data_IF_884979823373
#
_entry.id   IF_884979823373
#
_cell.length_a   1.000
_cell.length_b   1.000
_cell.length_c   1.000
_cell.angle_alpha   90.00
_cell.angle_beta   90.00
_cell.angle_gamma   90.00
#
_symmetry.space_group_name_H-M   'P 1'
#
loop_
_entity.id
_entity.type
_entity.pdbx_description
1 polymer ?
#
# COMPACT_ATOMS: atom_id res chain seq x y z
N UNK A 1 -19.64 1.61 -14.57
CA UNK A 1 -18.25 1.60 -14.13
C UNK A 1 -17.13 1.54 -15.37
N UNK A 2 -15.97 2.18 -15.48
CA UNK A 2 -15.66 2.41 -16.74
C UNK A 2 -14.61 0.76 -17.05
N UNK A 3 -14.20 0.83 -18.13
CA UNK A 3 -13.34 0.14 -18.49
C UNK A 3 -12.34 0.14 -17.99
N UNK A 4 -11.52 1.03 -17.64
CA UNK A 4 -9.99 1.27 -16.67
C UNK A 4 -10.15 1.00 -15.50
N UNK A 5 -11.61 1.69 -14.73
CA UNK A 5 -11.88 0.85 -13.57
C UNK A 5 -12.39 -0.41 -12.81
N UNK A 6 -12.68 -1.26 -13.70
CA UNK A 6 -13.06 -2.58 -14.10
C UNK A 6 -11.67 -3.46 -13.90
N UNK A 7 -10.96 -2.47 -14.62
CA UNK A 7 -9.55 -3.74 -15.14
C UNK A 7 -8.49 -3.45 -13.68
N UNK A 8 -8.65 -2.64 -13.17
CA UNK A 8 -7.97 -2.22 -11.79
C UNK A 8 -8.73 -2.92 -10.79
N UNK A 9 -9.44 -3.16 -10.80
CA UNK A 9 -10.73 -4.04 -9.74
C UNK A 9 -10.45 -5.36 -10.09
N UNK A 10 -10.32 -5.96 -11.10
CA UNK A 10 -9.86 -7.23 -11.20
C UNK A 10 -8.19 -7.43 -11.13
N UNK A 11 -7.45 -6.42 -11.65
CA UNK A 11 -5.95 -6.69 -11.08
C UNK A 11 -5.89 -6.40 -9.68
N UNK A 12 -6.88 -5.79 -8.30
CA UNK A 12 -6.94 -5.71 -7.06
C UNK A 12 -6.68 -6.93 -6.61
N UNK A 13 -8.07 -7.42 -7.53
CA UNK A 13 -8.10 -9.43 -7.11
C UNK A 13 -7.51 -10.21 -6.48
N UNK A 14 -6.53 -10.15 -8.23
CA UNK A 14 -5.89 -11.01 -8.61
C UNK A 14 -4.41 -10.79 -7.49
N UNK A 15 -3.94 -9.60 -6.75
CA UNK A 15 -3.44 -9.54 -5.80
C UNK A 15 -3.38 -10.31 -4.58
N UNK A 16 -4.45 -10.60 -4.06
CA UNK A 16 -4.56 -12.01 -3.47
C UNK A 16 -4.50 -12.94 -3.59
N UNK A 17 -4.23 -13.44 -5.03
CA UNK A 17 -3.77 -14.79 -5.34
C UNK A 17 -2.92 -15.62 -4.36
N UNK A 18 -2.84 -17.02 -4.16
CA UNK A 18 -1.64 -17.67 -2.84
C UNK A 18 -0.44 -17.50 -3.83
N UNK A 19 -0.71 -17.52 -5.27
CA UNK A 19 0.62 -17.93 -6.17
C UNK A 19 0.93 -16.90 -6.15
N UNK A 20 2.72 -16.86 -5.74
CA UNK A 20 3.22 -15.86 -5.95
C UNK A 20 4.30 -15.42 -7.16
N UNK A 21 4.10 -15.80 -8.43
CA UNK A 21 4.26 -15.71 -9.29
C UNK A 21 3.09 -14.68 -10.14
N UNK A 22 1.78 -15.15 -9.95
CA UNK A 22 1.14 -14.34 -10.25
C UNK A 22 0.78 -13.17 -9.89
N UNK A 23 0.84 -13.00 -8.23
CA UNK A 23 0.97 -12.04 -7.50
C UNK A 23 2.02 -11.27 -8.07
N UNK A 24 3.08 -11.34 -8.35
CA UNK A 24 4.04 -10.78 -9.05
C UNK A 24 4.04 -9.72 -10.30
N UNK A 25 3.28 -10.96 -11.57
CA UNK A 25 2.55 -10.23 -12.91
C UNK A 25 1.86 -8.80 -12.55
N UNK A 26 0.74 -9.04 -11.49
CA UNK A 26 -0.73 -8.35 -11.31
C UNK A 26 0.11 -7.39 -10.53
N UNK A 27 1.34 -7.28 -9.59
CA UNK A 27 1.79 -5.95 -9.29
C UNK A 27 2.41 -4.95 -10.09
N UNK A 28 3.01 -5.92 -11.48
CA UNK A 28 3.52 -4.90 -12.31
C UNK A 28 2.35 -4.30 -13.48
N UNK A 29 0.98 -4.92 -13.51
CA UNK A 29 0.14 -4.29 -14.28
C UNK A 29 -0.50 -3.20 -13.12
N UNK A 30 -1.10 -3.59 -11.66
CA UNK A 30 -0.86 -2.24 -10.93
C UNK A 30 -0.41 -1.10 -10.77
N UNK A 31 1.03 -1.16 -10.85
CA UNK A 31 1.64 0.07 -11.44
C UNK A 31 1.30 0.61 -12.35
N UNK A 32 1.47 -0.05 -13.50
CA UNK A 32 0.88 0.32 -14.79
C UNK A 32 -0.36 0.93 -14.74
N UNK A 33 -1.95 0.59 -14.09
CA UNK A 33 -2.95 1.18 -14.27
C UNK A 33 -3.36 2.44 -13.26
N UNK A 34 -2.33 2.51 -12.30
CA UNK A 34 -2.34 4.04 -11.31
C UNK A 34 -1.09 4.54 -12.43
N UNK A 35 -0.62 4.93 -13.13
CA UNK A 35 -0.46 5.68 -14.18
C UNK A 35 -0.99 6.64 -15.06
N UNK A 36 -2.57 5.20 -15.28
CA UNK A 36 -3.31 5.83 -15.96
C UNK A 36 -4.33 7.11 -15.99
N UNK A 37 -4.31 7.93 -16.69
CA UNK A 37 -5.25 9.48 -15.82
C UNK A 37 -6.94 8.89 -15.95
N UNK A 38 -7.22 8.35 -16.50
CA UNK A 38 -8.54 7.86 -16.37
C UNK A 38 -8.79 7.07 -15.19
N UNK A 39 -8.34 6.25 -15.19
CA UNK A 39 -8.13 5.34 -13.67
C UNK A 39 -8.08 6.10 -12.13
N UNK A 40 -6.99 6.79 -12.60
CA UNK A 40 -6.80 7.94 -11.65
C UNK A 40 -8.03 9.07 -11.15
N UNK A 41 -8.42 9.50 -12.23
CA UNK A 41 -9.88 10.62 -11.93
C UNK A 41 -10.88 9.91 -11.86
N UNK A 42 -11.18 9.03 -12.22
CA UNK A 42 -12.42 7.81 -11.93
C UNK A 42 -12.26 7.59 -10.05
N UNK A 43 -11.01 7.05 -10.02
CA UNK A 43 -10.57 6.87 -8.36
C UNK A 43 -10.54 8.52 -7.69
N UNK A 44 -10.53 9.41 -7.68
CA UNK A 44 -10.11 10.59 -7.59
C UNK A 44 -11.87 11.26 -6.93
N UNK A 45 -13.03 11.07 -8.29
CA UNK A 45 -14.12 11.35 -8.53
C UNK A 45 -14.90 10.38 -7.34
N UNK A 46 -14.51 8.77 -7.51
CA UNK A 46 -15.36 8.20 -6.28
C UNK A 46 -15.04 8.63 -4.95
N UNK A 47 -13.81 8.78 -4.46
CA UNK A 47 -13.34 9.01 -3.23
C UNK A 47 -13.84 10.63 -2.58
N UNK A 48 -14.09 11.41 -3.89
CA UNK A 48 -14.74 12.56 -3.35
C UNK A 48 -15.72 12.78 -3.13
N UNK A 49 -16.78 12.01 -4.25
CA UNK A 49 -18.17 11.37 -4.02
C UNK A 49 -18.79 10.60 -2.80
N UNK A 50 -17.62 9.94 -2.00
CA UNK A 50 -17.84 9.32 -1.07
C UNK A 50 -18.64 8.34 -1.22
N UNK A 51 -18.78 7.50 -2.74
CA UNK A 51 -19.67 6.26 -3.39
C UNK A 51 -18.96 4.67 -3.03
N UNK A 52 -19.34 4.68 -1.52
CA UNK A 52 -19.09 3.73 -1.19
C UNK A 52 -19.30 2.54 -2.07
N UNK A 53 -20.10 2.35 -2.88
CA UNK A 53 -20.42 1.09 -3.65
C UNK A 53 -19.80 0.99 -5.34
N UNK A 54 -18.81 1.98 -5.45
CA UNK A 54 -17.74 2.10 -6.57
C UNK A 54 -16.26 1.71 -6.01
N UNK A 55 -15.43 1.36 -6.73
CA UNK A 55 -13.62 1.34 -6.68
C UNK A 55 -13.43 3.02 -6.55
N UNK A 56 -12.47 3.03 -4.77
CA UNK A 56 -11.96 4.05 -4.74
C UNK A 56 -11.01 4.36 -3.91
N UNK A 57 -9.96 5.32 -3.68
CA UNK A 57 -8.41 4.73 -2.85
C UNK A 57 -8.79 4.18 -2.08
N UNK A 58 -9.05 4.05 -0.96
CA UNK A 58 -9.16 3.76 0.47
C UNK A 58 -9.62 1.77 0.00
N UNK A 59 -10.82 1.81 -0.89
CA UNK A 59 -10.88 -0.18 -1.15
C UNK A 59 -9.53 -0.22 -2.23
N UNK A 60 -9.04 0.32 -2.86
CA UNK A 60 -7.83 0.05 -3.84
C UNK A 60 -6.62 0.09 -2.51
N UNK A 61 -6.35 0.70 -1.67
CA UNK A 61 -5.51 0.68 -0.57
C UNK A 61 -5.43 -0.52 0.60
N UNK A 62 -6.80 -1.20 0.67
CA UNK A 62 -6.95 -2.42 1.37
C UNK A 62 -6.36 -3.44 0.53
N UNK A 63 -6.79 -3.84 -0.42
CA UNK A 63 -5.94 -4.34 -1.45
C UNK A 63 -4.78 -4.45 -1.77
N UNK A 64 -3.98 -3.42 -1.54
CA UNK A 64 -2.42 -3.31 -1.73
C UNK A 64 -1.94 -3.65 -0.05
N UNK A 65 -2.62 -3.65 0.89
CA UNK A 65 -2.15 -3.78 2.23
C UNK A 65 -2.43 -5.19 2.46
N UNK A 66 -3.48 -5.79 1.96
CA UNK A 66 -3.46 -7.58 2.23
C UNK A 66 -2.35 -8.47 0.90
N UNK A 67 -2.25 -7.26 -0.10
CA UNK A 67 -0.97 -8.02 -0.86
C UNK A 67 0.44 -7.35 0.01
N UNK A 68 0.61 -6.14 0.50
CA UNK A 68 2.26 -6.75 1.48
C UNK A 68 1.68 -7.52 2.54
N UNK A 69 1.01 -8.20 3.11
CA UNK A 69 0.88 -9.21 4.47
C UNK A 69 1.16 -10.16 3.51
N UNK A 70 0.23 -10.80 2.34
CA UNK A 70 0.94 -11.44 1.75
C UNK A 70 2.56 -11.91 1.36
N UNK A 71 2.84 -10.79 0.83
CA UNK A 71 4.71 -11.02 0.42
C UNK A 71 5.12 -10.74 1.57
N UNK A 72 5.33 -10.34 2.96
CA UNK A 72 5.67 -10.44 3.98
C UNK A 72 5.46 -11.98 5.12
N UNK A 73 4.07 -12.66 4.36
CA UNK A 73 3.99 -13.75 5.21
C UNK A 73 5.45 -14.86 4.30
N UNK A 74 5.03 -14.72 2.90
CA UNK A 74 5.74 -15.58 1.71
C UNK A 74 7.56 -15.21 2.48
N UNK A 75 8.04 -14.13 2.83
CA UNK A 75 9.39 -13.33 2.95
C UNK A 75 9.88 -14.23 4.45
N UNK A 76 8.76 -14.23 5.36
CA UNK A 76 9.20 -14.83 6.84
C UNK A 76 8.96 -16.46 6.93
N UNK A 77 8.31 -17.17 5.75
CA UNK A 77 8.02 -18.76 5.54
C UNK A 77 9.39 -19.09 4.80
N UNK A 78 9.90 -18.36 4.19
CA UNK A 78 11.56 -18.37 3.48
C UNK A 78 12.56 -19.04 4.49
N UNK A 79 13.50 -20.05 3.62
CA UNK A 79 14.54 -21.05 4.45
C UNK A 79 15.85 -19.55 4.77
N UNK A 80 16.02 -19.61 5.68
CA UNK A 80 17.36 -18.19 6.24
C UNK A 80 18.42 -19.01 5.59
N UNK A 81 18.84 -19.96 5.06
CA UNK A 81 20.18 -20.33 4.91
C UNK A 81 20.50 -20.86 3.25
N UNK A 82 20.25 -19.66 2.90
CA UNK A 82 20.30 -19.52 1.19
C UNK A 82 21.54 -18.51 0.93
N UNK A 83 21.96 -18.62 -0.51
CA UNK A 83 23.22 -17.61 -1.27
C UNK A 83 22.65 -15.98 -0.73
N UNK A 84 24.13 -15.27 -1.09
CA UNK A 84 24.30 -14.32 -0.63
C UNK A 84 22.83 -13.57 -1.52
N UNK A 85 23.33 -14.12 -2.74
CA UNK A 85 22.42 -13.60 -3.92
C UNK A 85 20.77 -13.67 -3.98
N UNK A 86 20.54 -14.99 -2.68
CA UNK A 86 19.69 -14.75 -2.77
C UNK A 86 18.59 -13.97 -1.69
N UNK A 87 19.49 -13.73 -0.71
CA UNK A 87 19.39 -12.51 0.57
C UNK A 87 19.46 -11.28 -0.42
N UNK A 88 20.09 -10.37 -1.10
CA UNK A 88 19.78 -9.55 -1.99
C UNK A 88 18.92 -8.94 -2.92
N UNK A 89 18.49 -10.21 -3.62
CA UNK A 89 16.97 -10.40 -4.17
C UNK A 89 15.95 -10.29 -3.24
N UNK A 90 16.11 -11.00 -2.25
CA UNK A 90 14.48 -10.70 -1.19
C UNK A 90 15.03 -9.37 -0.21
N UNK A 91 16.11 -8.51 -0.06
CA UNK A 91 15.91 -7.06 0.28
C UNK A 91 15.64 -6.50 -0.43
N UNK A 92 15.97 -6.55 -2.18
CA UNK A 92 15.28 -5.78 -3.24
C UNK A 92 14.16 -5.90 -3.18
N UNK A 93 13.21 -6.95 -2.97
CA UNK A 93 12.09 -7.55 -2.92
C UNK A 93 11.15 -6.23 -2.00
N UNK A 94 11.50 -6.24 -0.75
CA UNK A 94 11.16 -5.62 0.54
C UNK A 94 10.91 -4.11 0.19
N UNK A 95 12.37 -3.72 -0.69
CA UNK A 95 12.33 -2.07 -1.01
C UNK A 95 11.96 -1.87 -2.03
N UNK A 96 11.57 -2.87 -3.04
CA UNK A 96 10.25 -2.74 -3.80
C UNK A 96 8.59 -2.25 -3.29
N UNK A 97 8.53 -2.78 -2.40
CA UNK A 97 7.07 -3.29 -1.79
C UNK A 97 6.95 -2.08 -0.73
N UNK A 98 8.24 -1.81 0.22
CA UNK A 98 8.05 -0.21 0.18
C UNK A 98 7.71 0.61 -0.51
N UNK A 99 8.49 1.24 -1.72
CA UNK A 99 8.69 1.92 -2.46
C UNK A 99 7.32 2.36 -3.45
N UNK A 100 6.50 0.79 -3.55
CA UNK A 100 4.99 0.59 -4.02
C UNK A 100 3.79 1.71 -2.83
N UNK A 101 4.27 1.11 -1.94
CA UNK A 101 3.30 2.03 -0.25
C UNK A 101 3.33 3.53 -1.00
N UNK A 102 4.70 3.99 -0.55
CA UNK A 102 4.46 5.38 -1.02
C UNK A 102 4.47 5.77 -2.35
N UNK A 103 4.72 5.59 -3.28
CA UNK A 103 4.10 5.44 -4.40
C UNK A 103 2.54 5.90 -4.57
N UNK A 104 2.01 4.78 -4.11
CA UNK A 104 0.46 4.79 -3.72
C UNK A 104 0.09 5.92 -3.21
N UNK A 105 0.67 6.20 -1.69
CA UNK A 105 -0.18 7.30 -0.85
C UNK A 105 0.66 8.68 -1.70
N UNK A 106 1.46 8.67 -2.54
CA UNK A 106 1.90 10.05 -3.21
C UNK A 106 0.93 9.95 -4.29
N UNK A 107 0.48 8.87 -4.98
CA UNK A 107 -0.47 9.11 -6.40
C UNK A 107 -1.66 9.78 -5.47
N UNK A 108 -2.31 8.73 -4.90
CA UNK A 108 -3.49 9.18 -4.52
C UNK A 108 -3.81 10.77 -3.46
N UNK A 109 -2.75 11.06 -2.50
CA UNK A 109 -2.76 12.21 -2.56
C UNK A 109 -2.30 13.71 -3.46
N UNK A 110 -1.99 13.23 -4.35
CA UNK A 110 -1.27 14.32 -5.60
C UNK A 110 -2.37 15.48 -5.47
N UNK A 111 -3.59 15.58 -5.72
CA UNK A 111 -4.35 16.19 -5.66
C UNK A 111 -5.32 16.65 -4.96
N UNK A 112 -5.77 15.74 -3.80
CA UNK A 112 -6.28 15.83 -2.64
C UNK A 112 -6.04 14.63 -1.61
N UNK A 113 -5.57 14.96 -0.55
CA UNK A 113 -5.24 13.96 0.62
C UNK A 113 -6.67 13.19 0.60
N UNK A 114 -6.98 11.76 -0.15
CA UNK A 114 -7.90 11.31 -0.60
C UNK A 114 -8.20 9.53 0.31
N UNK A 115 -7.06 9.51 1.37
CA UNK A 115 -6.93 8.07 2.00
C UNK A 115 -7.43 8.59 3.70
N UNK A 116 -8.00 7.59 4.15
CA UNK A 116 -8.09 7.51 5.75
C UNK A 116 -7.03 7.41 6.09
N UNK A 117 -7.20 8.72 7.05
CA UNK A 117 -5.83 9.05 8.23
C UNK A 117 -5.53 7.58 8.65
N UNK A 118 -6.67 7.03 9.23
CA UNK A 118 -6.97 5.43 10.46
C UNK A 118 -6.50 4.59 9.88
N UNK A 119 -6.84 4.46 8.78
CA UNK A 119 -6.16 2.86 7.73
C UNK A 119 -4.67 3.61 7.65
N UNK A 120 -4.03 4.65 7.10
CA UNK A 120 -2.69 4.76 6.73
C UNK A 120 -1.81 4.84 8.22
N UNK A 121 -2.26 5.18 9.25
CA UNK A 121 -1.91 5.18 10.47
C UNK A 121 -1.86 3.34 11.29
N UNK A 122 -3.13 2.54 10.90
CA UNK A 122 -2.86 1.58 11.24
C UNK A 122 -2.00 0.83 10.62
N UNK A 123 -1.54 0.91 9.19
CA UNK A 123 -1.23 -0.02 8.17
C UNK A 123 0.49 0.27 8.48
N UNK A 124 0.95 1.65 9.45
CA UNK A 124 2.42 1.88 9.64
C UNK A 124 2.40 1.24 11.01
N UNK A 125 1.90 2.00 11.88
CA UNK A 125 1.70 1.30 13.45
C UNK A 125 1.91 -0.63 13.51
N UNK A 126 1.25 -1.54 12.94
CA UNK A 126 1.07 -3.00 12.32
C UNK A 126 2.60 -3.13 11.85
N UNK A 127 2.93 -2.66 10.78
CA UNK A 127 4.29 -2.69 10.23
C UNK A 127 5.41 -2.20 11.04
N UNK A 128 5.42 -1.20 12.13
CA UNK A 128 6.82 -1.18 12.82
C UNK A 128 6.64 -1.80 14.35
N UNK A 129 5.55 -2.45 14.43
CA UNK A 129 5.01 -2.78 15.83
C UNK A 129 5.42 -4.27 16.14
N UNK A 130 5.32 -4.96 14.87
CA UNK A 130 6.01 -6.41 14.38
C UNK A 130 7.66 -6.33 14.68
N UNK A 131 8.79 -7.06 15.43
CA UNK A 131 9.84 -6.56 15.31
C UNK A 131 10.67 -7.26 13.80
N UNK A 132 10.47 -8.25 13.66
CA UNK A 132 10.04 -8.69 11.88
C UNK A 132 9.99 -7.98 10.72
N UNK A 133 9.15 -7.08 10.81
CA UNK A 133 8.82 -6.30 9.78
C UNK A 133 9.60 -4.98 10.15
N UNK A 134 9.87 -4.75 10.90
CA UNK A 134 10.08 -3.53 11.73
C UNK A 134 11.43 -3.47 10.98
N UNK A 135 12.27 -4.49 11.23
CA UNK A 135 13.65 -4.95 10.90
C UNK A 135 14.22 -4.71 9.07
N UNK A 136 13.04 -5.12 8.60
CA UNK A 136 12.74 -5.26 7.00
C UNK A 136 12.27 -3.86 6.78
N UNK A 137 11.26 -3.20 7.18
CA UNK A 137 10.31 -1.97 6.41
C UNK A 137 10.95 -0.60 7.69
N UNK A 138 11.27 -0.68 8.82
CA UNK A 138 10.78 0.33 9.58
C UNK A 138 11.39 1.91 9.26
N UNK A 139 12.35 1.69 8.80
CA UNK A 139 13.01 2.83 7.89
C UNK A 139 12.41 3.67 7.03
N UNK A 140 11.95 2.89 5.68
CA UNK A 140 10.98 3.58 4.75
C UNK A 140 9.61 3.55 5.15
N UNK A 141 9.21 3.03 6.29
CA UNK A 141 7.83 2.86 6.87
C UNK A 141 7.53 4.51 7.81
N UNK A 142 8.71 4.71 8.53
CA UNK A 142 9.13 6.14 9.55
C UNK A 142 8.88 6.83 8.50
N UNK A 143 9.83 6.74 6.74
CA UNK A 143 10.19 7.69 6.18
C UNK A 143 8.87 7.76 5.07
N UNK A 144 7.79 7.14 5.55
CA UNK A 144 6.52 7.21 5.04
C UNK A 144 5.67 8.27 5.98
N UNK A 145 5.71 7.64 7.12
CA UNK A 145 4.84 8.26 8.52
C UNK A 145 5.87 9.78 8.32
N UNK A 146 6.66 10.00 8.52
CA UNK A 146 6.93 11.45 8.73
C UNK A 146 6.99 12.34 7.19
N UNK A 147 7.47 11.98 6.44
CA UNK A 147 6.90 12.80 4.49
C UNK A 147 5.96 12.71 3.94
N UNK A 148 5.06 11.61 3.65
CA UNK A 148 3.94 11.77 3.09
C UNK A 148 2.45 11.86 3.72
N UNK A 149 2.81 11.46 5.50
CA UNK A 149 1.74 11.36 6.38
C UNK A 149 1.08 12.20 7.05
N UNK A 150 2.43 12.78 7.86
CA UNK A 150 2.43 13.91 8.85
C UNK A 150 2.61 15.35 8.30
N UNK A 151 2.97 15.20 6.91
CA UNK A 151 3.05 16.41 6.59
C UNK A 151 1.70 16.77 5.74
N UNK A 152 0.94 16.35 5.94
CA UNK A 152 -0.48 16.44 5.43
C UNK A 152 -1.60 16.47 6.41
N UNK A 153 -1.69 18.16 6.48
CA UNK A 153 -2.33 18.71 7.61
C UNK A 153 -4.03 18.44 7.51
N UNK A 154 -4.58 18.01 6.76
CA UNK A 154 -5.77 16.88 6.77
C UNK A 154 -5.74 15.88 7.92
N UNK A 155 -4.87 14.95 7.72
CA UNK A 155 -4.61 13.83 8.31
C UNK A 155 -4.07 14.17 9.68
N UNK A 156 -2.77 15.24 10.30
CA UNK A 156 -3.00 15.97 11.36
C UNK A 156 -4.29 16.20 12.04
N UNK A 157 -5.21 16.62 11.34
CA UNK A 157 -6.03 17.26 12.03
C UNK A 157 -7.19 15.88 12.81
N UNK A 158 -7.12 14.52 11.48
CA UNK A 158 -7.98 13.42 11.97
C UNK A 158 -7.22 12.72 12.95
N UNK A 159 -5.97 12.69 13.66
CA UNK A 159 -5.36 11.81 14.53
C UNK A 159 -6.03 11.91 15.43
N UNK A 160 -6.38 11.09 15.99
CA UNK A 160 -6.53 11.31 17.96
C UNK A 160 -6.01 11.33 18.83
N UNK A 161 -6.00 11.55 20.11
CA UNK A 161 -4.77 11.50 21.31
C UNK A 161 -4.83 10.06 21.25
N UNK A 162 -6.12 9.14 21.42
CA UNK A 162 -6.02 7.76 21.68
C UNK A 162 -4.53 7.00 20.18
N UNK A 163 -5.00 7.50 19.59
CA UNK A 163 -4.17 7.21 18.13
C UNK A 163 -2.75 7.44 18.07
N UNK A 164 -2.49 9.16 18.75
CA UNK A 164 -0.78 8.75 19.23
C UNK A 164 -0.41 8.12 20.41
N UNK A 165 -1.21 7.77 21.47
CA UNK A 165 -0.23 6.88 22.38
C UNK A 165 -0.59 5.97 22.26
N UNK A 166 -1.15 5.51 20.96
CA UNK A 166 -0.89 4.05 20.58
C UNK A 166 -1.34 2.75 20.69
N UNK A 167 -2.91 2.82 21.27
CA UNK A 167 -3.70 1.95 21.91
C UNK A 167 -4.91 1.65 20.98
#
# INVERSE_FOLDING_TARGET
MSLALHELLLCCRQLETDKATERRKEIDKFRRLLRDKETIQQLDRNSDNRHTKQLNWDTVFRFLQKYIYKEIESLKSAKANVSQSTHAARHKKMQDISSLVKYFIRCANKRAPRLKCTELLLHVSDTIKDPTTCAAYGADYSSILLKDILTVRKYWCEITAKQWEGE
#
